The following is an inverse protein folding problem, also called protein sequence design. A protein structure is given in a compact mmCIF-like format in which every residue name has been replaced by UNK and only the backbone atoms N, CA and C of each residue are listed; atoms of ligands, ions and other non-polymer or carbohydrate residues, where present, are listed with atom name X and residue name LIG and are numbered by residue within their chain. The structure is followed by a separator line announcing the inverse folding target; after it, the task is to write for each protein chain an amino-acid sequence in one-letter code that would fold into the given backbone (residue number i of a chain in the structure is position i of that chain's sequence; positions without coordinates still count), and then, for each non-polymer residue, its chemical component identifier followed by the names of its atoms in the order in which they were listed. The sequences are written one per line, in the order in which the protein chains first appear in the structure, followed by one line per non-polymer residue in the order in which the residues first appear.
data_IF_405444939968
#
_entry.id   IF_405444939968
#
_cell.length_a   1.000
_cell.length_b   1.000
_cell.length_c   1.000
_cell.angle_alpha   90.00
_cell.angle_beta   90.00
_cell.angle_gamma   90.00
#
_symmetry.space_group_name_H-M   'P 1'
#
loop_
_entity.id
_entity.type
_entity.pdbx_description
1 polymer ?
#
# COMPACT_ATOMS: atom_id res chain seq x y z
N UNK A 1 -38.19 -29.24 -7.00
CA UNK A 1 -37.23 -29.08 -5.47
C UNK A 1 -36.00 -29.52 -5.84
N UNK A 2 -35.31 -30.02 -7.24
CA UNK A 2 -34.40 -30.27 -7.81
C UNK A 2 -33.76 -28.83 -8.30
N UNK A 3 -34.30 -27.78 -8.78
CA UNK A 3 -34.06 -26.54 -9.67
C UNK A 3 -33.28 -25.39 -8.40
N UNK A 4 -33.52 -25.34 -6.95
CA UNK A 4 -33.07 -24.74 -5.56
C UNK A 4 -31.79 -25.05 -5.00
N UNK A 5 -31.44 -26.23 -5.66
CA UNK A 5 -30.47 -27.28 -5.01
C UNK A 5 -29.07 -26.77 -6.43
N UNK A 6 -29.07 -26.40 -7.60
CA UNK A 6 -28.52 -25.96 -8.42
C UNK A 6 -27.96 -24.62 -8.29
N UNK A 7 -28.55 -23.58 -7.67
CA UNK A 7 -28.74 -21.91 -7.27
C UNK A 7 -27.64 -22.33 -6.18
N UNK A 8 -27.48 -23.14 -5.46
CA UNK A 8 -26.38 -22.93 -3.73
C UNK A 8 -25.55 -23.19 -4.42
N UNK A 9 -25.04 -24.14 -5.30
CA UNK A 9 -23.58 -24.30 -5.52
C UNK A 9 -22.70 -23.44 -7.13
N UNK A 10 -23.48 -22.44 -7.07
CA UNK A 10 -22.31 -21.31 -7.50
C UNK A 10 -20.95 -20.93 -6.38
N UNK A 11 -20.09 -21.78 -6.37
CA UNK A 11 -18.80 -21.72 -5.94
C UNK A 11 -18.68 -20.52 -6.10
N UNK A 12 -18.68 -19.41 -5.12
CA UNK A 12 -18.63 -18.30 -5.41
C UNK A 12 -16.60 -18.24 -5.51
N UNK A 13 -15.90 -18.06 -6.75
CA UNK A 13 -15.04 -18.07 -7.03
C UNK A 13 -14.34 -16.95 -5.70
N UNK A 14 -13.63 -16.74 -4.85
CA UNK A 14 -12.88 -16.04 -4.57
C UNK A 14 -11.59 -15.64 -4.35
N UNK A 15 -11.26 -16.15 -5.45
CA UNK A 15 -10.47 -15.67 -7.09
C UNK A 15 -11.07 -15.10 -8.16
N UNK A 16 -11.61 -13.89 -7.52
CA UNK A 16 -11.59 -13.16 -8.93
C UNK A 16 -10.95 -12.12 -9.33
N UNK A 17 -11.00 -11.48 -10.61
CA UNK A 17 -10.11 -11.14 -11.53
C UNK A 17 -9.54 -9.88 -10.38
N UNK A 18 -10.81 -9.22 -9.74
CA UNK A 18 -10.32 -8.24 -8.76
C UNK A 18 -9.72 -7.98 -7.41
N UNK A 19 -9.76 -9.41 -7.04
CA UNK A 19 -9.46 -10.01 -5.57
C UNK A 19 -7.98 -9.98 -5.82
N UNK A 20 -7.44 -10.48 -7.17
CA UNK A 20 -6.16 -11.11 -7.09
C UNK A 20 -5.34 -9.70 -7.74
N UNK A 21 -5.93 -9.21 -8.34
CA UNK A 21 -5.11 -7.42 -9.00
C UNK A 21 -5.09 -6.71 -7.34
N UNK A 22 -6.17 -6.62 -6.66
CA UNK A 22 -5.47 -5.50 -4.89
C UNK A 22 -4.47 -6.98 -4.14
N UNK A 23 -4.63 -7.79 -4.59
CA UNK A 23 -3.84 -8.52 -3.45
C UNK A 23 -2.05 -8.27 -4.59
N UNK A 24 -2.11 -8.34 -5.64
CA UNK A 24 -0.78 -8.08 -6.38
C UNK A 24 -0.55 -6.36 -6.04
N UNK A 25 -1.18 -5.57 -6.38
CA UNK A 25 -1.36 -4.69 -5.70
C UNK A 25 -0.56 -4.13 -4.07
N UNK A 26 -1.49 -4.90 -3.51
CA UNK A 26 -0.87 -5.08 -2.29
C UNK A 26 0.83 -5.83 -1.52
N UNK A 27 0.64 -6.37 -2.87
CA UNK A 27 2.12 -6.86 -2.92
C UNK A 27 3.32 -5.75 -3.05
N UNK A 28 3.38 -5.14 -4.28
CA UNK A 28 4.07 -4.19 -5.07
C UNK A 28 4.02 -2.68 -3.91
N UNK A 29 2.77 -2.82 -3.23
CA UNK A 29 2.89 -1.61 -1.97
C UNK A 29 4.02 -1.95 -1.37
N UNK A 30 3.84 -3.18 -0.94
CA UNK A 30 4.35 -3.71 0.53
C UNK A 30 6.12 -3.68 -0.05
N UNK A 31 5.98 -4.39 -0.93
CA UNK A 31 7.27 -4.07 -1.75
C UNK A 31 7.91 -3.19 -1.80
N UNK A 32 7.60 -1.87 -2.29
CA UNK A 32 8.06 -0.43 -2.32
C UNK A 32 8.36 -0.13 -1.38
N UNK A 33 7.74 -0.17 -0.18
CA UNK A 33 7.62 0.65 0.92
C UNK A 33 9.00 -0.08 2.13
N UNK A 34 9.42 -1.50 2.19
CA UNK A 34 9.99 -2.30 2.48
C UNK A 34 11.33 -2.25 1.80
N UNK A 35 11.13 -2.02 0.26
CA UNK A 35 12.59 -1.89 -0.18
C UNK A 35 13.07 -0.53 0.44
N UNK A 36 12.79 0.37 0.21
CA UNK A 36 13.31 1.50 0.58
C UNK A 36 13.76 1.86 2.37
N UNK A 37 13.40 1.13 2.97
CA UNK A 37 13.38 1.35 4.38
C UNK A 37 14.69 0.58 4.77
N UNK A 38 15.07 -0.55 4.82
CA UNK A 38 16.50 -0.73 5.33
C UNK A 38 17.88 0.30 4.49
N UNK A 39 17.35 1.00 3.82
CA UNK A 39 18.05 1.52 2.84
C UNK A 39 17.84 3.41 3.17
N UNK A 40 17.21 3.92 4.29
CA UNK A 40 16.66 5.39 4.06
C UNK A 40 17.80 5.69 5.18
N UNK A 41 18.04 5.19 6.20
CA UNK A 41 18.43 5.51 7.22
C UNK A 41 20.66 6.35 6.70
N UNK A 42 21.08 4.57 5.89
CA UNK A 42 22.44 5.08 5.21
C UNK A 42 22.42 6.07 4.01
N UNK A 43 21.04 6.22 3.40
CA UNK A 43 21.02 7.02 2.39
C UNK A 43 21.30 8.64 3.18
N UNK A 44 20.47 9.02 4.09
CA UNK A 44 20.30 10.00 4.69
C UNK A 44 22.07 10.57 5.31
N UNK A 45 22.57 9.61 6.20
CA UNK A 45 23.80 9.66 6.34
C UNK A 45 24.92 10.34 5.16
N UNK A 46 24.48 9.31 3.60
CA UNK A 46 25.71 9.59 2.57
C UNK A 46 25.44 10.95 2.52
N UNK A 47 24.13 11.42 2.35
CA UNK A 47 23.74 13.04 1.80
C UNK A 47 24.13 14.00 3.12
N UNK A 48 25.13 13.59 4.35
CA UNK A 48 25.82 14.51 5.02
C UNK A 48 24.30 14.50 6.55
N UNK A 49 23.53 13.99 6.71
CA UNK A 49 22.52 13.95 7.94
C UNK A 49 23.35 13.11 8.85
N UNK A 50 23.21 13.73 9.98
CA UNK A 50 23.64 13.27 11.43
C UNK A 50 22.88 12.03 11.72
N UNK A 51 23.94 11.04 12.43
CA UNK A 51 23.32 10.01 12.78
C UNK A 51 21.76 9.99 13.37
N UNK A 52 21.92 10.78 14.53
CA UNK A 52 20.61 11.43 15.48
C UNK A 52 19.30 11.56 14.11
N UNK A 53 19.67 12.71 13.19
CA UNK A 53 18.44 13.05 12.00
C UNK A 53 18.38 11.98 11.10
N UNK A 54 19.09 11.28 10.85
CA UNK A 54 18.58 9.77 10.17
C UNK A 54 18.05 8.92 10.46
N UNK A 55 18.24 8.99 11.82
CA UNK A 55 16.86 7.82 12.71
C UNK A 55 15.65 8.41 13.24
N UNK A 56 15.93 10.42 12.73
CA UNK A 56 14.25 10.67 13.10
C UNK A 56 13.85 10.45 11.45
N UNK A 57 14.47 10.63 10.32
CA UNK A 57 13.79 10.57 9.18
C UNK A 57 13.52 9.00 8.84
N UNK A 58 13.99 7.83 9.93
CA UNK A 58 13.38 6.39 9.54
C UNK A 58 12.03 6.06 10.00
N UNK A 59 11.90 7.10 11.46
CA UNK A 59 11.25 6.60 12.28
C UNK A 59 9.85 7.44 12.42
N UNK A 60 9.96 8.55 11.21
CA UNK A 60 8.80 9.61 11.21
C UNK A 60 7.50 8.70 10.48
N UNK A 61 7.93 8.23 9.80
CA UNK A 61 6.79 7.20 9.24
C UNK A 61 6.11 6.29 10.04
N UNK A 62 6.43 6.14 11.57
CA UNK A 62 5.97 4.99 12.21
C UNK A 62 4.73 6.16 13.08
N UNK A 63 5.10 7.52 13.57
CA UNK A 63 4.80 8.54 13.88
C UNK A 63 3.64 8.85 13.02
N UNK A 64 3.68 9.00 11.67
CA UNK A 64 2.81 9.82 10.86
C UNK A 64 1.64 8.48 11.04
N UNK A 65 1.88 7.01 10.88
CA UNK A 65 1.38 6.06 11.02
C UNK A 65 0.49 6.18 12.10
N UNK A 66 0.78 6.47 13.48
CA UNK A 66 0.02 6.78 14.42
C UNK A 66 -1.08 7.52 14.54
N UNK A 67 -0.58 8.37 13.89
CA UNK A 67 -1.91 9.69 14.37
C UNK A 67 -2.62 9.94 12.69
N UNK A 68 -2.38 9.38 11.85
CA UNK A 68 -3.23 9.21 10.52
C UNK A 68 -3.76 7.81 10.37
N UNK A 69 -3.67 6.69 10.94
CA UNK A 69 -4.77 5.25 11.01
C UNK A 69 -5.72 5.92 11.21
N UNK A 70 -6.61 6.80 12.26
CA UNK A 70 -8.00 7.10 12.87
C UNK A 70 -8.32 7.64 11.56
N UNK A 71 -7.66 8.79 10.88
CA UNK A 71 -8.15 9.56 9.84
C UNK A 71 -8.76 8.85 8.45
N UNK A 72 -7.39 8.05 8.17
CA UNK A 72 -7.56 7.02 7.04
C UNK A 72 -9.05 6.26 7.07
N UNK A 73 -9.10 4.88 8.62
CA UNK A 73 -10.36 4.63 8.74
C UNK A 73 -12.05 5.44 8.50
N UNK A 74 -11.72 6.62 8.70
CA UNK A 74 -13.09 7.42 8.71
C UNK A 74 -13.20 7.96 7.39
N UNK A 75 -11.89 8.39 6.57
CA UNK A 75 -11.90 8.42 5.06
C UNK A 75 -12.32 7.56 4.27
N UNK A 76 -12.12 6.25 4.73
CA UNK A 76 -12.27 4.83 4.03
C UNK A 76 -14.03 4.74 4.09
N UNK A 77 -15.09 5.10 4.91
CA UNK A 77 -15.92 4.98 5.49
C UNK A 77 -16.55 5.80 4.84
N UNK A 78 -16.10 7.01 4.11
CA UNK A 78 -17.05 8.09 3.70
C UNK A 78 -16.72 8.48 2.11
N UNK A 79 -15.21 7.93 1.97
CA UNK A 79 -14.97 7.49 0.02
C UNK A 79 -15.34 6.46 -0.45
N UNK A 80 -14.66 6.82 -2.09
CA UNK A 80 -14.86 5.03 -2.57
C UNK A 80 -13.35 4.84 -2.30
N UNK A 81 -12.67 3.32 -1.64
CA UNK A 81 -11.62 2.71 -1.94
C UNK A 81 -10.79 2.80 -2.73
N UNK A 82 -11.29 2.58 -3.78
CA UNK A 82 -10.71 2.96 -5.24
C UNK A 82 -9.52 3.89 -5.15
N UNK A 83 -10.50 5.21 -4.98
CA UNK A 83 -9.64 6.65 -4.86
C UNK A 83 -8.90 7.09 -3.58
N UNK A 84 -9.13 6.48 -2.47
CA UNK A 84 -8.63 6.75 -1.88
C UNK A 84 -7.12 5.33 -1.80
N UNK A 85 -7.10 4.55 -2.25
CA UNK A 85 -5.69 3.41 -2.89
C UNK A 85 -5.19 3.99 -3.79
N UNK A 86 -5.82 4.76 -4.95
CA UNK A 86 -5.20 5.45 -5.57
C UNK A 86 -4.34 6.75 -5.43
N UNK A 87 -4.69 7.48 -4.66
CA UNK A 87 -4.27 8.44 -3.99
C UNK A 87 -3.31 8.35 -3.05
N UNK A 88 -3.37 7.00 -2.26
CA UNK A 88 -2.16 6.51 -1.36
C UNK A 88 -0.88 6.52 -2.15
N UNK A 89 -1.44 5.52 -3.38
CA UNK A 89 -0.78 4.88 -4.23
C UNK A 89 0.52 5.74 -5.15
N UNK A 90 -0.26 7.18 -5.52
CA UNK A 90 0.48 8.41 -6.45
C UNK A 90 1.09 9.20 -4.71
N UNK A 91 0.90 8.79 -3.69
CA UNK A 91 1.57 9.56 -2.39
C UNK A 91 2.82 8.95 -1.54
N UNK A 92 2.62 7.58 -2.07
CA UNK A 92 3.71 6.35 -2.29
C UNK A 92 4.74 6.94 -3.42
N UNK A 93 4.56 6.98 -4.63
CA UNK A 93 4.86 7.46 -5.99
C UNK A 93 5.88 8.78 -5.65
N UNK A 94 5.09 9.89 -5.75
CA UNK A 94 5.57 11.30 -5.24
C UNK A 94 6.88 10.56 -4.14
N UNK A 95 6.55 9.83 -2.93
CA UNK A 95 7.68 10.06 -2.19
C UNK A 95 8.80 9.29 -2.05
N UNK A 96 8.39 7.65 -2.98
CA UNK A 96 9.81 7.04 -3.01
C UNK A 96 10.65 8.03 -4.42
N UNK A 97 9.89 8.40 -5.76
CA UNK A 97 10.42 9.19 -6.57
C UNK A 97 11.62 10.63 -6.08
N UNK A 98 10.93 11.20 -5.05
CA UNK A 98 11.68 12.02 -4.55
C UNK A 98 12.44 11.91 -3.69
N UNK A 99 12.79 10.82 -2.81
CA UNK A 99 14.28 10.65 -2.74
C UNK A 99 15.13 10.09 -3.75
N UNK A 100 14.90 9.46 -4.75
CA UNK A 100 15.87 9.57 -6.12
C UNK A 100 16.55 10.82 -6.24
N UNK A 101 15.62 12.17 -6.28
CA UNK A 101 16.14 13.68 -6.50
C UNK A 101 16.55 14.21 -5.00
N UNK A 102 16.84 13.75 -4.27
CA UNK A 102 16.75 14.32 -2.60
C UNK A 102 18.14 14.68 -2.41
N UNK A 103 18.28 16.45 -2.35
CA UNK A 103 19.49 16.82 -2.44
C UNK A 103 20.52 16.65 -1.00
N UNK A 104 19.55 16.26 0.24
CA UNK A 104 19.78 16.66 1.52
C UNK A 104 19.51 15.92 2.41
N UNK A 105 19.55 15.46 3.65
CA UNK A 105 18.45 14.61 4.92
C UNK A 105 17.19 15.60 4.86
N UNK A 106 16.77 16.89 4.52
CA UNK A 106 16.15 17.29 4.70
C UNK A 106 15.07 17.37 4.12
N UNK A 107 14.83 17.02 2.73
CA UNK A 107 13.96 16.59 1.65
C UNK A 107 14.13 15.29 1.85
N UNK A 108 14.78 14.41 2.20
CA UNK A 108 14.61 12.98 2.42
C UNK A 108 13.29 12.91 3.74
N UNK A 109 13.15 13.68 4.59
CA UNK A 109 12.46 14.03 5.67
C UNK A 109 10.90 14.00 4.86
N UNK A 110 10.93 15.48 3.80
CA UNK A 110 9.73 15.87 3.51
C UNK A 110 9.40 14.76 2.53
N UNK A 111 9.89 14.22 1.73
CA UNK A 111 9.60 12.91 0.92
C UNK A 111 9.01 11.48 2.00
N UNK A 112 9.30 11.29 3.06
CA UNK A 112 9.14 10.59 4.15
C UNK A 112 7.84 10.90 4.82
N UNK A 113 7.37 12.06 4.92
CA UNK A 113 6.25 12.82 5.49
C UNK A 113 4.78 12.08 4.28
N UNK A 114 5.39 12.19 3.14
CA UNK A 114 4.30 12.74 1.90
C UNK A 114 4.05 10.54 1.95
N UNK A 115 5.46 9.73 2.45
CA UNK A 115 5.35 8.16 1.62
C UNK A 115 4.71 8.06 2.73
N UNK A 116 4.66 8.23 3.88
CA UNK A 116 4.12 7.79 5.52
C UNK A 116 2.39 8.17 5.58
N UNK A 117 2.34 9.22 4.69
CA UNK A 117 1.02 9.69 4.56
C UNK A 117 0.11 8.33 3.62
N UNK A 118 0.93 8.11 2.53
CA UNK A 118 0.12 7.59 1.59
C UNK A 118 0.27 5.76 1.92
N UNK A 119 1.31 5.58 2.99
CA UNK A 119 1.38 4.06 3.04
C UNK A 119 0.15 4.03 4.07
N UNK A 120 -0.06 5.18 4.68
CA UNK A 120 -1.49 4.97 5.61
C UNK A 120 -2.64 4.41 5.18
N UNK A 121 -2.76 5.51 3.97
CA UNK A 121 -3.84 5.68 3.01
C UNK A 121 -4.01 4.19 2.75
N UNK A 122 -3.03 3.66 1.93
CA UNK A 122 -2.90 2.28 0.69
C UNK A 122 -3.44 1.67 1.82
N UNK A 123 -2.52 0.95 3.09
CA UNK A 123 -2.70 0.38 3.70
C UNK A 123 -4.28 -0.11 4.50
N UNK A 124 -4.74 1.25 5.29
CA UNK A 124 -6.43 1.08 5.36
C UNK A 124 -7.24 0.93 4.32
N UNK A 125 -7.03 1.21 3.28
CA UNK A 125 -7.99 1.12 1.95
C UNK A 125 -7.71 0.04 1.30
N UNK A 126 -6.79 -0.71 1.00
CA UNK A 126 -6.56 -2.06 0.59
C UNK A 126 -7.31 -3.24 1.07
N UNK A 127 -6.92 -3.31 2.18
CA UNK A 127 -7.30 -4.25 3.74
C UNK A 127 -8.42 -4.23 3.35
N UNK A 128 -9.42 -2.86 3.19
CA UNK A 128 -10.85 -2.76 3.71
C UNK A 128 -11.80 -3.00 2.26
N UNK A 129 -10.78 -2.95 1.07
CA UNK A 129 -11.37 -2.79 -0.12
C UNK A 129 -10.92 -4.15 -0.42
N UNK A 130 -10.48 -4.95 -0.18
CA UNK A 130 -10.35 -6.69 -0.20
C UNK A 130 -11.48 -7.38 0.82
N UNK A 131 -11.50 -7.02 1.97
CA UNK A 131 -12.77 -7.16 2.67
C UNK A 131 -14.17 -7.26 1.68
N UNK A 132 -14.16 -6.10 1.55
CA UNK A 132 -15.31 -6.01 0.51
C UNK A 132 -15.64 -7.09 -0.76
N UNK A 133 -14.25 -7.12 -1.19
CA UNK A 133 -14.78 -7.96 -2.29
C UNK A 133 -14.75 -9.34 -2.24
N UNK A 134 -14.87 -9.98 -0.86
CA UNK A 134 -15.14 -11.22 -0.82
C UNK A 134 -16.51 -11.64 0.05
N UNK A 135 -17.13 -12.54 -0.04
CA UNK A 135 -17.96 -13.00 0.71
C UNK A 135 -17.87 -13.32 2.20
N UNK A 136 -18.71 -12.54 2.71
CA UNK A 136 -18.35 -12.30 4.12
C UNK A 136 -18.00 -13.87 5.15
N UNK A 137 -18.14 -15.05 4.45
CA UNK A 137 -17.31 -16.29 4.90
C UNK A 137 -16.22 -16.84 4.43
N UNK A 138 -15.42 -15.82 3.59
CA UNK A 138 -14.12 -16.23 3.07
C UNK A 138 -13.43 -14.90 3.43
N UNK A 139 -13.93 -13.80 3.98
CA UNK A 139 -13.09 -12.39 4.63
C UNK A 139 -11.84 -13.46 4.85
N UNK A 140 -11.94 -13.72 6.30
CA UNK A 140 -10.80 -14.98 6.78
C UNK A 140 -9.59 -15.28 6.23
N UNK A 141 -9.67 -16.30 5.09
CA UNK A 141 -9.16 -16.72 3.55
C UNK A 141 -8.57 -15.72 3.01
N UNK A 142 -9.39 -14.68 2.59
CA UNK A 142 -8.81 -13.51 1.57
C UNK A 142 -7.65 -12.66 2.44
N UNK A 143 -8.01 -12.36 4.02
CA UNK A 143 -6.60 -12.13 4.93
C UNK A 143 -5.67 -12.51 4.73
N UNK A 144 -6.07 -14.04 5.14
CA UNK A 144 -4.69 -14.96 5.23
C UNK A 144 -3.92 -14.80 4.02
N UNK A 145 -4.33 -14.59 2.52
CA UNK A 145 -3.63 -14.34 1.42
C UNK A 145 -3.22 -13.32 1.44
N UNK A 146 -3.46 -12.20 1.73
CA UNK A 146 -3.49 -10.88 1.68
C UNK A 146 -1.86 -10.65 2.49
N UNK A 147 -2.04 -11.28 3.89
CA UNK A 147 -0.87 -11.52 4.84
C UNK A 147 -0.24 -11.78 4.66
N UNK A 148 -0.30 -12.84 3.59
CA UNK A 148 1.29 -13.95 3.19
C UNK A 148 1.77 -12.78 2.17
N UNK A 149 1.01 -12.25 0.94
CA UNK A 149 1.69 -11.42 0.13
C UNK A 149 2.08 -10.27 0.45
N UNK A 150 1.82 -9.74 1.82
CA UNK A 150 2.60 -8.55 2.29
C UNK A 150 4.14 -9.61 2.90
N UNK A 151 4.00 -10.61 3.91
CA UNK A 151 4.96 -11.17 4.12
C UNK A 151 5.70 -11.10 3.04
N UNK A 152 5.19 -12.19 1.55
CA UNK A 152 6.59 -12.15 1.08
C UNK A 152 7.38 -10.96 0.54
N UNK A 153 6.67 -9.91 -0.07
CA UNK A 153 7.00 -8.84 -0.15
C UNK A 153 8.04 -7.94 1.01
N UNK A 154 7.56 -8.58 2.43
CA UNK A 154 8.35 -7.88 3.13
C UNK A 154 9.82 -9.06 3.56
N UNK A 155 9.96 -9.97 3.12
CA UNK A 155 10.99 -11.15 2.95
C UNK A 155 11.73 -10.33 1.71
N UNK A 156 11.31 -10.33 0.75
CA UNK A 156 12.09 -10.53 -0.98
C UNK A 156 12.42 -8.74 -0.55
N UNK A 157 11.86 -7.84 -0.08
CA UNK A 157 12.35 -6.78 -0.70
C UNK A 157 13.41 -6.19 0.24
N UNK A 158 13.94 -6.05 1.25
CA UNK A 158 15.26 -5.97 2.38
C UNK A 158 16.42 -6.57 1.91
N UNK A 159 16.25 -7.95 1.53
CA UNK A 159 17.12 -8.68 0.78
C UNK A 159 17.67 -7.86 -0.69
N UNK A 160 16.63 -7.70 -1.66
CA UNK A 160 17.35 -7.10 -2.59
C UNK A 160 18.02 -5.75 -2.28
N UNK A 161 16.84 -4.60 -1.57
CA UNK A 161 17.51 -3.57 -1.46
C UNK A 161 19.05 -3.96 -1.09
N UNK A 162 19.15 -4.12 -0.28
CA UNK A 162 20.86 -4.40 0.69
C UNK A 162 21.86 -4.96 -0.67
N UNK A 163 21.64 -5.75 -1.08
CA UNK A 163 22.49 -6.16 -2.47
C UNK A 163 22.55 -5.11 -3.75
N UNK A 164 21.31 -4.44 -3.69
CA UNK A 164 21.35 -3.65 -5.12
C UNK A 164 22.13 -2.75 -4.36
N UNK A 165 21.67 -1.83 -3.22
CA UNK A 165 22.56 -0.99 -3.10
C UNK A 165 24.41 -0.82 -3.48
N UNK A 166 24.98 -2.08 -2.90
CA UNK A 166 25.73 -2.28 -2.64
C UNK A 166 26.44 -2.39 -3.80
N UNK A 167 25.64 -2.60 -5.00
CA UNK A 167 26.36 -2.77 -6.35
C UNK A 167 26.25 -1.70 -7.66
N UNK A 168 24.95 -1.29 -6.95
CA UNK A 168 24.90 0.49 -8.12
C UNK A 168 24.58 1.52 -7.29
N UNK A 169 24.70 2.01 -6.17
CA UNK A 169 24.25 3.36 -4.64
C UNK A 169 22.77 2.79 -4.46
N UNK A 170 22.64 4.00 -3.84
CA UNK A 170 21.09 4.29 -3.24
C UNK A 170 20.42 4.79 -4.02
N UNK A 171 20.63 5.63 -4.90
CA UNK A 171 19.67 6.25 -5.90
C UNK A 171 19.34 5.81 -6.85
N UNK A 172 20.22 4.46 -7.72
CA UNK A 172 20.44 3.74 -8.33
C UNK A 172 19.30 2.98 -8.26
N UNK A 173 19.51 1.97 -6.95
CA UNK A 173 18.94 1.38 -6.34
C UNK A 173 17.17 1.31 -6.07
N UNK A 174 16.68 2.88 -5.48
CA UNK A 174 15.85 3.36 -5.07
C UNK A 174 14.78 3.16 -6.48
N UNK A 175 14.92 3.18 -7.50
CA UNK A 175 14.26 3.46 -8.59
C UNK A 175 13.48 2.05 -8.93
N UNK A 176 13.80 0.69 -8.58
CA UNK A 176 12.96 -0.57 -8.09
C UNK A 176 12.24 -0.50 -7.33
N UNK A 177 12.28 0.52 -6.41
CA UNK A 177 10.70 0.60 -5.49
C UNK A 177 10.01 1.88 -6.27
N UNK A 178 10.55 2.76 -6.91
CA UNK A 178 9.75 3.85 -7.89
C UNK A 178 8.84 2.52 -8.71
N UNK A 179 9.68 1.35 -9.46
CA UNK A 179 8.83 0.95 -10.47
C UNK A 179 7.70 -0.46 -9.36
N UNK A 180 7.93 -0.54 -8.44
CA UNK A 180 6.84 -0.96 -8.05
C UNK A 180 5.65 -0.36 -7.16
N UNK A 181 5.75 0.83 -7.07
CA UNK A 181 5.20 2.01 -6.57
C UNK A 181 4.34 2.11 -8.14
N UNK A 182 4.79 2.20 -8.98
CA UNK A 182 3.72 2.28 -10.47
C UNK A 182 2.90 0.92 -10.62
N UNK A 183 3.63 -0.38 -10.45
CA UNK A 183 3.01 -1.14 -10.82
C UNK A 183 1.71 -1.94 -9.47
N UNK A 184 1.90 -0.97 -8.40
CA UNK A 184 0.67 -0.58 -7.35
C UNK A 184 -0.49 -0.11 -8.00
N UNK A 185 0.08 1.08 -8.57
CA UNK A 185 -0.84 1.72 -9.40
C UNK A 185 -1.37 1.35 -10.67
N UNK A 186 -1.07 0.70 -11.29
CA UNK A 186 -1.42 -0.44 -13.01
C UNK A 186 -2.19 -0.91 -12.20
N UNK A 187 -1.55 -2.06 -11.16
CA UNK A 187 -2.73 -2.63 -10.36
C UNK A 187 -3.96 -2.44 -10.27
N UNK A 188 -3.91 -1.72 -9.32
CA UNK A 188 -5.43 -0.93 -9.12
C UNK A 188 -6.03 -0.46 -10.60
N UNK A 189 -5.55 0.16 -11.59
CA UNK A 189 -6.31 1.48 -12.48
C UNK A 189 -7.55 -0.14 -13.02
N UNK A 190 -6.45 -1.63 -13.05
CA UNK A 190 -7.11 -2.74 -13.73
C UNK A 190 -8.37 -3.24 -12.79
N UNK A 191 -8.73 -2.49 -11.33
CA UNK A 191 -9.96 -3.57 -10.44
C UNK A 191 -10.87 -3.00 -11.37
N UNK A 192 -11.76 -3.92 -11.81
CA UNK A 192 -13.12 -3.02 -12.27
C UNK A 192 -14.33 -2.76 -11.19
N UNK A 193 -14.36 -3.54 -10.22
CA UNK A 193 -15.10 -3.27 -8.66
C UNK A 193 -14.55 -2.12 -8.31
N UNK A 194 -15.13 -0.33 -8.31
CA UNK A 194 -14.70 0.51 -7.79
C UNK A 194 -15.05 0.50 -6.32
N UNK A 195 -15.72 -0.25 -5.65
CA UNK A 195 -16.37 -0.41 -4.18
C UNK A 195 -16.81 1.27 -3.96
N UNK A 196 -17.96 1.52 -4.86
CA UNK A 196 -18.79 2.80 -4.71
C UNK A 196 -19.68 2.48 -3.64
N UNK A 197 -19.69 3.87 -2.54
CA UNK A 197 -20.82 3.77 -1.42
C UNK A 197 -21.67 3.90 -1.92
N UNK A 198 -22.67 2.93 -1.82
CA UNK A 198 -24.43 3.00 -2.28
C UNK A 198 -24.61 4.08 -1.28
N UNK A 199 -25.07 5.34 -1.17
CA UNK A 199 -25.58 6.42 -0.20
C UNK A 199 -26.67 5.73 -0.21
N UNK A 200 -27.08 4.94 0.70
CA UNK A 200 -28.27 4.56 0.67
C UNK A 200 -28.77 5.83 1.33
N UNK A 201 -29.92 6.58 0.43
CA UNK A 201 -30.81 7.69 1.02
C UNK A 201 -31.83 7.15 1.64
N UNK A 202 -31.90 6.97 2.96
CA UNK A 202 -32.45 7.01 4.32
C UNK A 202 -33.64 8.15 4.46
N UNK A 203 -33.80 8.83 2.98
CA UNK A 203 -35.18 9.76 2.87
C UNK A 203 -36.48 9.02 2.83
N UNK A 204 -36.64 8.16 3.32
CA UNK A 204 -38.01 7.52 3.79
C UNK A 204 -38.11 6.67 4.74
N UNK A 205 -38.06 7.37 5.84
CA UNK A 205 -38.70 7.39 7.39
C UNK A 205 -39.48 8.13 8.09
N UNK A 206 -40.39 8.78 7.64
CA UNK A 206 -41.06 9.67 8.75
C UNK A 206 -42.73 8.93 8.19
#
# INVERSE_FOLDING_TARGET
MLDRSKKLKQKQSIYTKDVILVMAASFFFMFSVMFVTPLINGYAISLGASAVFAGVITGIMSVVSMFLRPVAGNLTDRFSKYSLSFIGGVLILIGVAGYCFSPSGNWLLIFRLINGTGFVLATVCMTTWLAFLVPRSHVGEAMGFYGLMNALAMALAPALAINLYKIIGYKSALWLAVLAALLMIVSIQFVGNHAKLKITNNKNKK
#
